data_IF_500462664378
#
_entry.id   IF_500462664378
#
_cell.length_a   1.000
_cell.length_b   1.000
_cell.length_c   1.000
_cell.angle_alpha   90.00
_cell.angle_beta   90.00
_cell.angle_gamma   90.00
#
_symmetry.space_group_name_H-M   'P 1'
#
loop_
_entity.id
_entity.type
_entity.pdbx_description
1 polymer ?
#
# COMPACT_ATOMS: atom_id res chain seq x y z
N UNK A 1 -14.18 -25.69 19.56
CA UNK A 1 -14.23 -24.44 19.64
C UNK A 1 -12.52 -24.55 19.95
N UNK A 2 -12.45 -24.25 18.21
CA UNK A 2 -10.58 -24.03 17.90
C UNK A 2 -10.26 -22.57 18.80
N UNK A 3 -9.34 -23.14 19.66
CA UNK A 3 -8.70 -21.72 20.30
C UNK A 3 -7.78 -20.92 19.26
N UNK A 4 -8.26 -19.72 18.85
CA UNK A 4 -7.07 -18.97 18.24
C UNK A 4 -6.75 -18.08 19.27
N UNK A 5 -5.36 -18.57 18.47
CA UNK A 5 -3.56 -18.23 19.14
C UNK A 5 -3.60 -16.72 19.09
N UNK A 6 -3.54 -16.04 19.87
CA UNK A 6 -3.36 -14.51 19.69
C UNK A 6 -2.25 -14.25 18.87
N UNK A 7 -1.89 -13.93 17.43
CA UNK A 7 -0.76 -13.62 16.85
C UNK A 7 -0.25 -12.74 17.23
N UNK A 8 1.16 -12.90 17.89
CA UNK A 8 1.83 -12.06 18.68
C UNK A 8 2.89 -11.44 17.02
N UNK A 9 2.79 -9.83 17.16
CA UNK A 9 3.89 -8.98 15.86
C UNK A 9 4.54 -9.39 16.47
N UNK A 10 5.49 -9.80 16.16
CA UNK A 10 7.18 -9.90 16.36
C UNK A 10 7.52 -8.30 15.06
N UNK A 11 8.09 -7.32 15.99
CA UNK A 11 8.68 -6.25 14.85
C UNK A 11 9.57 -7.16 14.12
N UNK A 12 9.82 -6.76 12.41
CA UNK A 12 10.26 -7.48 11.86
C UNK A 12 11.67 -6.69 12.33
N UNK A 13 13.05 -7.81 12.63
CA UNK A 13 14.56 -7.28 12.99
C UNK A 13 14.89 -6.07 11.95
N UNK A 14 15.73 -5.02 12.58
CA UNK A 14 15.79 -3.59 11.97
C UNK A 14 16.93 -4.65 10.60
N UNK A 15 17.40 -5.13 10.32
CA UNK A 15 18.66 -6.13 9.37
C UNK A 15 17.98 -6.79 7.88
N UNK A 16 16.81 -7.63 9.11
CA UNK A 16 16.07 -8.35 8.11
C UNK A 16 15.47 -6.67 6.99
N UNK A 17 14.66 -5.94 7.87
CA UNK A 17 14.17 -4.91 6.80
C UNK A 17 15.26 -4.17 5.73
N UNK A 18 16.80 -3.98 6.37
CA UNK A 18 17.06 -3.20 5.59
C UNK A 18 17.79 -4.38 4.59
N UNK A 19 17.77 -5.83 4.71
CA UNK A 19 18.09 -6.46 3.66
C UNK A 19 17.08 -6.71 3.00
N UNK A 20 15.50 -6.46 2.88
CA UNK A 20 14.42 -6.83 1.77
C UNK A 20 14.44 -5.38 1.45
N UNK A 21 14.99 -4.15 2.55
CA UNK A 21 14.79 -2.71 1.32
C UNK A 21 16.15 -2.42 0.33
N UNK A 22 16.89 -3.79 0.30
CA UNK A 22 18.38 -3.44 -0.32
C UNK A 22 18.04 -4.17 -1.90
N UNK A 23 16.87 -5.64 -1.31
CA UNK A 23 16.54 -6.44 -2.46
C UNK A 23 15.30 -6.18 -3.05
N UNK A 24 14.71 -5.50 -2.61
CA UNK A 24 13.79 -4.77 -3.28
C UNK A 24 13.65 -4.64 -4.84
N UNK A 25 12.73 -5.12 -5.81
CA UNK A 25 12.72 -4.56 -7.09
C UNK A 25 12.25 -3.03 -7.38
N UNK A 26 12.90 -2.50 -7.82
CA UNK A 26 12.76 -0.97 -8.34
C UNK A 26 11.35 -0.51 -8.48
N UNK A 27 10.43 -1.43 -9.41
CA UNK A 27 9.26 -1.40 -10.09
C UNK A 27 8.53 -1.35 -8.40
N UNK A 28 8.86 -2.01 -7.46
CA UNK A 28 8.25 -2.05 -6.81
C UNK A 28 8.40 -1.06 -5.93
N UNK A 29 9.56 -0.31 -5.65
CA UNK A 29 9.60 0.88 -4.99
C UNK A 29 9.02 1.83 -5.69
N UNK A 30 8.47 1.66 -6.86
CA UNK A 30 8.20 3.31 -7.44
C UNK A 30 6.43 2.90 -7.17
N UNK A 31 6.11 1.85 -7.49
CA UNK A 31 4.80 1.67 -6.90
C UNK A 31 4.48 2.37 -5.78
N UNK A 32 4.86 1.64 -4.63
CA UNK A 32 4.56 1.93 -3.50
C UNK A 32 4.78 3.89 -3.35
N UNK A 33 6.01 4.16 -3.81
CA UNK A 33 5.69 5.99 -4.03
C UNK A 33 4.41 6.45 -4.66
N UNK A 34 3.88 5.60 -5.80
CA UNK A 34 2.90 5.91 -6.45
C UNK A 34 1.50 5.59 -5.76
N UNK A 35 1.59 4.32 -4.81
CA UNK A 35 0.58 3.99 -3.62
C UNK A 35 0.18 5.33 -3.00
N UNK A 36 1.80 6.13 -2.31
CA UNK A 36 1.46 7.06 -1.80
C UNK A 36 1.26 8.22 -2.03
N UNK A 37 1.09 8.66 -3.34
CA UNK A 37 0.74 9.30 -3.77
C UNK A 37 -0.74 10.07 -3.88
N UNK A 38 -0.88 8.65 -4.58
CA UNK A 38 -2.10 8.58 -4.87
C UNK A 38 -3.35 8.67 -3.62
N UNK A 39 -2.56 7.73 -2.62
CA UNK A 39 -3.45 8.18 -0.91
C UNK A 39 -3.55 9.43 -0.84
N UNK A 40 -2.67 10.36 -1.00
CA UNK A 40 -2.46 11.25 -0.68
C UNK A 40 -3.68 12.46 -1.46
N UNK A 41 -3.50 12.25 -3.02
CA UNK A 41 -4.46 13.11 -3.39
C UNK A 41 -5.93 12.40 -3.50
N UNK A 42 -6.47 11.15 -2.89
CA UNK A 42 -7.76 11.07 -2.28
C UNK A 42 -8.19 11.29 -0.73
N UNK A 43 -7.04 11.63 -0.07
CA UNK A 43 -7.43 12.36 0.98
C UNK A 43 -7.17 14.09 0.94
N UNK A 44 -7.15 14.70 -0.02
CA UNK A 44 -7.25 16.07 -0.74
C UNK A 44 -9.18 15.70 -0.34
N UNK A 45 -9.25 17.27 -0.26
CA UNK A 45 -10.77 17.50 -0.48
C UNK A 45 -11.31 17.62 -1.76
N UNK A 46 -12.62 17.11 -2.11
CA UNK A 46 -13.30 17.38 -3.23
C UNK A 46 -14.42 17.68 -3.06
N UNK A 47 -15.16 18.67 -4.19
CA UNK A 47 -16.02 18.83 -4.01
C UNK A 47 -16.87 17.66 -4.87
N UNK A 48 -18.02 16.82 -4.26
CA UNK A 48 -18.97 15.91 -4.91
C UNK A 48 -19.80 16.55 -6.16
N UNK A 49 -19.92 17.56 -6.37
CA UNK A 49 -20.89 17.99 -7.84
C UNK A 49 -19.79 18.68 -8.68
N UNK A 50 -18.71 18.45 -8.71
CA UNK A 50 -17.20 19.15 -9.67
C UNK A 50 -17.34 17.76 -10.39
N UNK A 51 -17.77 17.78 -11.64
CA UNK A 51 -17.22 16.41 -12.32
C UNK A 51 -15.68 16.60 -12.35
N UNK A 52 -14.78 17.67 -12.58
CA UNK A 52 -13.39 17.74 -12.37
C UNK A 52 -12.92 17.17 -11.70
N UNK A 53 -13.22 17.29 -10.45
CA UNK A 53 -12.83 16.67 -9.08
C UNK A 53 -13.23 15.04 -8.89
N UNK A 54 -14.45 15.34 -9.14
CA UNK A 54 -14.88 13.55 -9.31
C UNK A 54 -13.84 13.14 -10.37
N UNK A 55 -13.63 13.06 -11.56
CA UNK A 55 -12.84 12.65 -12.46
C UNK A 55 -11.29 12.41 -12.58
N UNK A 56 -10.46 13.54 -11.35
CA UNK A 56 -9.30 13.54 -10.55
C UNK A 56 -8.93 12.47 -9.49
N UNK A 57 -10.52 12.63 -9.03
CA UNK A 57 -10.40 11.29 -8.23
C UNK A 57 -10.32 10.08 -8.57
N UNK A 58 -11.40 9.56 -9.49
CA UNK A 58 -11.06 8.68 -9.95
C UNK A 58 -9.71 8.27 -10.82
N UNK A 59 -9.37 9.32 -11.54
CA UNK A 59 -7.90 8.64 -11.51
C UNK A 59 -6.95 7.81 -10.57
N UNK A 60 -6.88 9.44 -9.43
CA UNK A 60 -6.25 8.61 -8.38
C UNK A 60 -6.44 7.16 -7.70
N UNK A 61 -7.75 7.32 -7.63
CA UNK A 61 -8.59 5.77 -7.68
C UNK A 61 -7.69 4.71 -8.35
N UNK A 62 -7.52 4.67 -9.85
CA UNK A 62 -7.01 3.94 -10.63
C UNK A 62 -5.70 3.33 -10.61
N UNK A 63 -4.87 4.77 -10.38
CA UNK A 63 -3.64 5.12 -10.01
C UNK A 63 -2.86 3.90 -8.74
N UNK A 64 -3.56 4.25 -7.69
CA UNK A 64 -3.28 3.45 -6.28
C UNK A 64 -3.76 1.82 -6.67
N UNK A 65 -4.89 1.88 -7.39
CA UNK A 65 -5.35 0.18 -7.88
C UNK A 65 -4.39 -0.49 -8.44
N UNK A 66 -3.66 0.42 -9.48
CA UNK A 66 -2.35 -0.40 -10.35
C UNK A 66 -0.98 -0.75 -9.39
N UNK A 67 -0.88 0.30 -8.71
CA UNK A 67 -0.03 0.89 -8.15
C UNK A 67 -0.12 -0.42 -7.12
N UNK A 68 -0.92 -0.81 -6.22
CA UNK A 68 -1.34 -1.48 -5.32
C UNK A 68 -1.09 -3.24 -6.08
N UNK A 69 -1.45 -3.05 -6.96
CA UNK A 69 -1.42 -4.97 -7.82
C UNK A 69 -0.27 -5.14 -7.69
N UNK A 70 0.99 -4.29 -8.25
CA UNK A 70 2.40 -4.52 -8.27
C UNK A 70 2.95 -4.86 -6.89
N UNK A 71 2.77 -4.28 -5.96
CA UNK A 71 3.00 -4.25 -4.48
C UNK A 71 2.67 -5.50 -4.30
N UNK A 72 0.80 -6.08 -4.10
CA UNK A 72 0.26 -6.82 -3.80
C UNK A 72 1.28 -8.21 -4.44
N UNK A 73 1.60 -8.18 -5.62
CA UNK A 73 2.40 -9.33 -6.01
C UNK A 73 3.78 -9.72 -6.00
N UNK A 74 4.23 -8.95 -4.91
CA UNK A 74 5.63 -9.16 -4.25
C UNK A 74 5.34 -9.52 -2.71
N UNK A 75 5.54 -10.87 -2.24
CA UNK A 75 4.88 -11.66 -0.82
C UNK A 75 5.47 -11.17 -0.12
N UNK A 76 6.65 -10.60 -0.29
CA UNK A 76 7.14 -9.46 1.35
C UNK A 76 6.51 -8.85 1.73
N UNK A 77 5.95 -8.21 0.61
CA UNK A 77 5.08 -6.98 1.10
C UNK A 77 3.31 -7.19 1.16
N UNK A 78 2.97 -8.44 0.31
CA UNK A 78 1.29 -8.77 0.79
C UNK A 78 1.53 -9.28 2.97
N UNK A 79 2.51 -9.73 3.16
CA UNK A 79 2.48 -10.25 4.89
C UNK A 79 2.90 -8.45 5.31
N UNK A 80 3.30 -7.43 4.99
CA UNK A 80 3.86 -6.05 5.99
C UNK A 80 2.13 -5.30 5.18
N UNK A 81 1.68 -5.32 4.83
CA UNK A 81 0.41 -4.68 4.23
C UNK A 81 -1.00 -4.82 4.80
N UNK A 82 -0.94 -6.40 4.92
CA UNK A 82 -2.15 -6.98 6.27
C UNK A 82 -1.61 -6.60 7.27
N UNK A 83 -1.02 -6.55 7.83
CA UNK A 83 -0.10 -6.72 8.60
C UNK A 83 -0.76 -4.93 9.23
N UNK A 84 -0.97 -3.73 8.57
CA UNK A 84 -1.06 -2.03 8.66
C UNK A 84 -2.47 -1.95 8.96
N UNK A 85 -2.97 -3.00 8.04
CA UNK A 85 -4.85 -3.31 8.59
C UNK A 85 -5.25 -3.83 9.25
N UNK A 86 -4.55 -4.44 10.29
CA UNK A 86 -5.01 -5.55 11.56
C UNK A 86 -4.65 -4.93 12.57
#
# INVERSE_FOLDING_TARGET
MPRTQPHVYEPVPTAVRAFSERHMPTQVVAAEREMQFAARELNRPCDPLSVEDMGDREEAFAMYRRADKVVSSHPERMGSHLRSLS
#
